data_IF_942718524473
#
_entry.id   IF_942718524473
#
_cell.length_a   1.000
_cell.length_b   1.000
_cell.length_c   1.000
_cell.angle_alpha   90.00
_cell.angle_beta   90.00
_cell.angle_gamma   90.00
#
_symmetry.space_group_name_H-M   'P 1'
#
loop_
_entity.id
_entity.type
_entity.pdbx_description
1 polymer ?
#
# COMPACT_ATOMS: atom_id res chain seq x y z
N UNK A 1 4.22 14.67 8.27
CA UNK A 1 5.30 13.98 7.58
C UNK A 1 5.49 13.53 5.94
N UNK A 2 6.64 14.20 5.28
CA UNK A 2 6.71 14.27 4.05
C UNK A 2 7.00 12.52 3.58
N UNK A 3 6.03 12.51 2.44
CA UNK A 3 6.01 11.31 1.69
C UNK A 3 7.68 11.38 0.83
N UNK A 4 8.40 10.65 1.55
CA UNK A 4 9.70 10.11 0.76
C UNK A 4 9.59 8.95 -0.50
N UNK A 5 8.58 9.07 -1.06
CA UNK A 5 7.93 8.71 -2.23
C UNK A 5 9.03 9.10 -3.48
N UNK A 6 9.16 8.72 -4.64
CA UNK A 6 9.89 9.22 -5.47
C UNK A 6 9.91 10.42 -5.91
N UNK A 7 10.97 11.31 -6.57
CA UNK A 7 11.18 12.21 -6.31
C UNK A 7 9.76 12.89 -7.19
N UNK A 8 9.94 14.58 -7.77
CA UNK A 8 9.33 15.28 -8.72
C UNK A 8 10.50 15.42 -9.25
N UNK A 9 10.00 16.05 -10.77
CA UNK A 9 11.28 16.19 -12.08
C UNK A 9 11.59 17.73 -11.89
N UNK A 10 12.74 17.87 -11.41
CA UNK A 10 13.28 19.53 -11.23
C UNK A 10 15.20 19.06 -11.00
N UNK A 11 15.88 19.42 -11.68
CA UNK A 11 17.10 19.20 -12.07
C UNK A 11 17.90 19.79 -10.67
N UNK A 12 18.19 19.43 -9.42
CA UNK A 12 19.71 19.86 -8.26
C UNK A 12 20.88 18.65 -8.55
N UNK A 13 21.58 19.00 -9.05
CA UNK A 13 22.76 17.84 -8.56
C UNK A 13 23.80 17.52 -7.19
N UNK A 14 23.17 16.72 -6.57
CA UNK A 14 23.63 16.39 -5.05
C UNK A 14 24.29 14.94 -5.86
N UNK A 15 24.80 14.35 -4.75
CA UNK A 15 25.30 12.88 -4.28
C UNK A 15 24.14 11.97 -5.14
N UNK A 16 24.92 11.09 -6.19
CA UNK A 16 23.91 10.22 -6.92
C UNK A 16 23.65 8.96 -6.38
N UNK A 17 22.53 8.75 -5.25
CA UNK A 17 21.98 7.85 -4.91
C UNK A 17 21.54 6.94 -5.96
N UNK A 18 20.88 5.63 -5.96
CA UNK A 18 20.18 4.89 -7.03
C UNK A 18 19.13 4.34 -6.15
N UNK A 19 17.40 4.33 -6.25
CA UNK A 19 16.11 3.80 -6.30
C UNK A 19 15.78 2.86 -7.11
N UNK A 20 15.12 2.00 -6.30
CA UNK A 20 14.54 0.58 -7.40
C UNK A 20 13.17 0.84 -6.75
N UNK A 21 12.30 0.69 -7.91
CA UNK A 21 11.11 1.09 -7.72
C UNK A 21 10.22 -0.30 -7.72
N UNK A 22 9.71 -0.88 -7.07
CA UNK A 22 9.09 -2.76 -7.52
C UNK A 22 7.71 -1.84 -7.46
N UNK A 23 7.09 -2.74 -8.84
CA UNK A 23 5.61 -2.48 -9.04
C UNK A 23 4.99 -3.69 -9.33
N UNK A 24 3.96 -4.23 -8.43
CA UNK A 24 3.52 -5.40 -8.65
C UNK A 24 2.11 -5.01 -8.80
N UNK A 25 1.03 -5.79 -10.09
CA UNK A 25 0.13 -5.30 -10.55
C UNK A 25 -0.20 -6.26 -11.71
N UNK A 26 -1.49 -6.76 -11.79
CA UNK A 26 -2.10 -7.44 -12.79
C UNK A 26 -1.82 -6.31 -14.07
N UNK A 27 -2.28 -5.91 -13.91
CA UNK A 27 -2.19 -4.61 -15.62
C UNK A 27 -0.46 -4.00 -15.28
N UNK A 28 -0.01 -3.84 -16.69
CA UNK A 28 1.18 -3.83 -17.07
C UNK A 28 1.02 -2.01 -16.79
N UNK A 29 0.31 -1.65 -17.55
CA UNK A 29 0.15 -0.51 -17.60
C UNK A 29 1.03 1.23 -16.48
N UNK A 30 0.59 0.86 -15.37
CA UNK A 30 1.12 1.15 -13.91
C UNK A 30 2.81 1.07 -14.65
N UNK A 31 3.29 0.10 -14.41
CA UNK A 31 4.40 -0.43 -14.52
C UNK A 31 5.09 0.24 -15.80
N UNK A 32 4.51 0.23 -16.92
CA UNK A 32 4.87 0.75 -18.00
C UNK A 32 5.11 2.61 -18.17
N UNK A 33 3.80 3.18 -17.70
CA UNK A 33 3.99 4.54 -17.49
C UNK A 33 4.90 5.39 -16.69
N UNK A 34 5.28 4.35 -15.57
CA UNK A 34 6.23 4.81 -14.28
C UNK A 34 7.42 4.72 -14.73
N UNK A 35 7.92 3.71 -15.42
CA UNK A 35 9.09 3.23 -16.36
C UNK A 35 9.68 4.73 -17.15
N UNK A 36 8.76 4.75 -17.99
CA UNK A 36 8.90 5.90 -19.18
C UNK A 36 9.13 6.81 -18.88
N UNK A 37 8.26 7.43 -18.01
CA UNK A 37 8.35 8.51 -17.19
C UNK A 37 9.84 9.38 -16.75
N UNK A 38 10.24 7.97 -15.85
CA UNK A 38 11.65 8.43 -15.24
C UNK A 38 12.46 7.72 -16.35
N UNK A 39 12.44 7.45 -17.82
CA UNK A 39 13.44 6.83 -18.57
C UNK A 39 13.12 8.04 -19.55
N UNK A 40 12.37 9.11 -20.08
CA UNK A 40 12.58 10.40 -20.69
C UNK A 40 12.60 11.43 -19.79
N UNK A 41 12.55 11.39 -18.74
CA UNK A 41 12.91 12.59 -17.74
C UNK A 41 13.52 12.00 -16.47
N UNK A 42 14.87 13.06 -16.43
CA UNK A 42 15.82 12.76 -14.83
C UNK A 42 14.97 13.20 -13.75
N UNK A 43 15.29 12.71 -12.81
CA UNK A 43 14.65 12.60 -11.54
C UNK A 43 14.92 13.94 -10.58
N UNK A 44 14.67 14.86 -10.23
CA UNK A 44 14.72 16.09 -9.66
C UNK A 44 16.29 16.18 -8.87
N UNK A 45 15.83 14.99 -7.87
CA UNK A 45 17.20 15.03 -6.96
C UNK A 45 18.50 14.55 -7.92
N UNK A 46 18.32 14.58 -9.00
CA UNK A 46 19.69 13.58 -9.59
C UNK A 46 19.90 11.90 -9.59
N UNK A 47 18.62 11.78 -8.44
CA UNK A 47 18.84 10.09 -8.29
C UNK A 47 18.57 9.28 -10.20
N UNK A 48 18.90 8.16 -9.73
CA UNK A 48 18.86 7.11 -10.70
C UNK A 48 17.56 6.72 -10.43
N UNK A 49 16.84 6.61 -10.98
CA UNK A 49 15.36 5.65 -10.40
C UNK A 49 15.21 4.28 -11.64
N UNK A 50 15.09 3.15 -11.20
CA UNK A 50 14.98 1.96 -11.93
C UNK A 50 13.70 1.33 -11.36
N UNK A 51 12.85 1.50 -12.57
CA UNK A 51 11.05 0.30 -12.01
C UNK A 51 11.20 -0.68 -12.82
N UNK A 52 11.07 -2.13 -11.87
CA UNK A 52 11.16 -3.04 -11.79
C UNK A 52 9.45 -3.90 -11.68
N UNK A 53 9.26 -4.31 -12.70
CA UNK A 53 8.10 -5.54 -12.18
C UNK A 53 8.29 -7.20 -12.33
N UNK A 54 8.04 -7.64 -11.45
CA UNK A 54 8.43 -9.07 -11.31
C UNK A 54 7.55 -10.18 -12.11
N UNK A 55 6.40 -9.82 -12.29
CA UNK A 55 5.65 -10.87 -12.88
C UNK A 55 4.11 -9.97 -13.62
N UNK A 56 3.89 -10.44 -14.45
CA UNK A 56 2.54 -10.25 -15.49
C UNK A 56 1.18 -11.39 -15.61
N UNK A 57 0.24 -11.21 -14.80
CA UNK A 57 -0.54 -12.07 -14.76
C UNK A 57 -1.83 -11.86 -15.46
N UNK A 58 -2.15 -10.43 -15.88
CA UNK A 58 -3.43 -9.77 -15.92
C UNK A 58 -4.70 -9.97 -15.48
N UNK A 59 -4.67 -11.05 -15.09
CA UNK A 59 -5.98 -11.35 -13.96
C UNK A 59 -6.03 -12.68 -13.15
N UNK A 60 -6.99 -12.01 -12.18
CA UNK A 60 -6.56 -13.65 -10.62
C UNK A 60 -6.88 -14.62 -10.95
N UNK A 61 -6.16 -15.62 -10.74
CA UNK A 61 -6.48 -17.20 -11.48
C UNK A 61 -5.73 -18.02 -9.99
N UNK A 62 -6.94 -17.81 -9.07
CA UNK A 62 -6.47 -18.96 -7.57
C UNK A 62 -6.49 -19.80 -7.73
N UNK A 63 -7.12 -20.60 -8.22
CA UNK A 63 -7.07 -22.23 -8.64
C UNK A 63 -5.77 -23.01 -9.30
N UNK A 64 -4.95 -22.08 -9.57
CA UNK A 64 -3.81 -22.50 -10.59
C UNK A 64 -2.33 -22.25 -9.57
N UNK A 65 -1.52 -23.70 -8.98
CA UNK A 65 -0.76 -23.35 -8.32
C UNK A 65 0.53 -22.67 -8.46
N UNK A 66 0.72 -22.53 -9.71
CA UNK A 66 1.82 -21.86 -10.52
C UNK A 66 1.34 -20.21 -10.20
N UNK A 67 0.20 -19.95 -10.54
CA UNK A 67 0.19 -18.30 -10.33
C UNK A 67 -0.10 -17.74 -8.93
N UNK A 68 -0.71 -18.34 -8.05
CA UNK A 68 -0.41 -18.55 -6.36
C UNK A 68 1.01 -18.25 -6.17
N UNK A 69 2.09 -19.08 -6.97
CA UNK A 69 3.11 -18.86 -6.22
C UNK A 69 4.01 -18.01 -6.98
N UNK A 70 3.56 -17.32 -8.28
CA UNK A 70 4.19 -15.82 -8.41
C UNK A 70 3.52 -14.90 -7.81
N UNK A 71 2.28 -15.27 -7.18
CA UNK A 71 1.42 -13.87 -6.85
C UNK A 71 2.27 -14.04 -5.24
N UNK A 72 2.75 -15.33 -4.15
CA UNK A 72 3.31 -15.21 -3.07
C UNK A 72 4.91 -14.78 -3.53
N UNK A 73 5.49 -14.82 -4.02
CA UNK A 73 6.64 -13.95 -5.06
C UNK A 73 6.59 -12.57 -5.09
N UNK A 74 5.50 -12.14 -5.46
CA UNK A 74 5.50 -10.61 -5.64
C UNK A 74 5.47 -10.09 -4.01
N UNK A 75 4.45 -10.92 -3.15
CA UNK A 75 4.43 -10.15 -1.80
C UNK A 75 5.67 -10.45 -1.07
N UNK A 76 6.57 -11.23 -1.50
CA UNK A 76 8.13 -11.46 -0.87
C UNK A 76 8.60 -10.84 -1.15
N UNK A 77 8.88 -10.12 -2.57
CA UNK A 77 9.74 -9.32 -3.02
C UNK A 77 9.20 -7.38 -1.91
N UNK A 78 8.07 -7.28 -1.85
CA UNK A 78 7.52 -6.19 -1.17
C UNK A 78 7.66 -6.22 0.27
N UNK A 79 7.84 -7.33 1.10
CA UNK A 79 8.40 -7.57 2.09
C UNK A 79 9.58 -6.87 2.51
N UNK A 80 10.56 -7.04 1.79
CA UNK A 80 11.91 -6.44 1.25
C UNK A 80 12.26 -4.85 0.81
N UNK A 81 10.93 -4.15 0.64
CA UNK A 81 11.07 -2.87 0.28
C UNK A 81 11.89 -2.17 1.65
N UNK A 82 12.18 -0.98 1.46
CA UNK A 82 12.64 0.02 2.94
C UNK A 82 10.98 1.16 2.75
N UNK A 83 10.46 1.40 1.82
CA UNK A 83 8.97 2.19 1.37
C UNK A 83 8.11 1.29 1.21
N UNK A 84 7.32 1.15 1.51
CA UNK A 84 6.36 0.30 0.85
C UNK A 84 4.56 1.30 0.42
N UNK A 85 4.17 1.34 -0.98
CA UNK A 85 3.02 2.08 -0.87
C UNK A 85 1.94 0.82 -1.31
N UNK A 86 0.75 1.05 -0.65
CA UNK A 86 -0.27 -0.18 -0.58
C UNK A 86 -1.46 0.15 -1.46
N UNK A 87 -2.24 -0.43 -2.05
CA UNK A 87 -3.59 -0.08 -2.45
C UNK A 87 -4.62 -0.30 -1.34
N UNK A 88 -5.79 0.74 -1.53
CA UNK A 88 -7.18 0.40 -0.28
C UNK A 88 -7.69 -0.85 -0.85
N UNK A 89 -8.23 -1.97 0.33
CA UNK A 89 -9.18 -2.91 0.16
C UNK A 89 -8.00 -3.81 -0.44
N UNK A 90 -6.30 -3.84 -0.20
CA UNK A 90 -5.88 -5.26 -0.93
C UNK A 90 -5.45 -5.53 0.04
N UNK A 91 -5.93 -7.35 0.42
CA UNK A 91 -5.21 -7.87 1.44
C UNK A 91 -3.92 -8.70 1.04
N UNK A 92 -3.87 -8.85 -0.01
CA UNK A 92 -2.42 -9.30 -0.69
C UNK A 92 -1.01 -7.92 -0.25
N UNK A 93 -1.80 -6.76 -0.09
CA UNK A 93 -0.63 -6.26 0.22
C UNK A 93 -0.70 -5.94 1.91
N UNK A 94 -1.60 -5.95 2.42
CA UNK A 94 -1.91 -6.51 3.95
C UNK A 94 -0.69 -7.49 4.36
N UNK A 95 -0.83 -8.32 3.95
CA UNK A 95 0.09 -9.52 4.11
C UNK A 95 1.69 -9.25 3.52
N UNK A 96 1.84 -8.35 3.08
CA UNK A 96 3.59 -7.86 2.22
C UNK A 96 3.73 -6.73 3.53
N UNK A 97 2.85 -5.76 3.95
CA UNK A 97 3.08 -5.09 4.81
C UNK A 97 3.28 -5.27 6.49
N UNK A 98 2.35 -6.28 6.99
CA UNK A 98 2.64 -6.82 7.84
C UNK A 98 3.90 -7.80 8.22
N UNK A 99 4.72 -8.79 7.65
CA UNK A 99 5.46 -9.50 7.28
C UNK A 99 6.64 -8.63 7.28
N UNK A 100 7.23 -7.51 6.57
CA UNK A 100 8.02 -6.94 6.30
C UNK A 100 7.59 -5.56 7.72
N UNK A 101 7.09 -5.45 8.70
CA UNK A 101 6.70 -5.01 9.59
C UNK A 101 6.95 -3.22 9.28
N UNK A 102 5.90 -2.97 8.25
CA UNK A 102 6.24 -1.79 6.96
C UNK A 102 4.89 -0.69 7.41
N UNK A 103 4.79 0.16 8.00
CA UNK A 103 3.65 0.92 7.77
C UNK A 103 3.93 1.86 6.48
N UNK A 104 2.75 1.23 5.86
CA UNK A 104 2.81 1.96 4.27
C UNK A 104 2.07 3.31 4.28
N UNK A 105 2.22 4.15 2.93
CA UNK A 105 1.46 4.26 1.85
C UNK A 105 0.10 4.28 1.79
N UNK A 106 -0.71 4.30 2.07
CA UNK A 106 -2.55 3.45 1.47
C UNK A 106 -2.90 4.71 0.28
N UNK A 107 -2.90 4.31 -1.03
CA UNK A 107 -3.52 5.09 -2.05
C UNK A 107 -5.18 4.73 -2.20
N UNK A 108 -5.59 5.85 -2.05
CA UNK A 108 -7.04 5.77 -1.41
C UNK A 108 -7.88 4.97 -2.66
N UNK A 109 -8.83 4.23 -2.33
CA UNK A 109 -9.54 4.04 -3.49
C UNK A 109 -10.41 4.81 -4.36
N UNK A 110 -10.26 5.26 -5.85
CA UNK A 110 -10.68 6.07 -6.98
C UNK A 110 -12.24 6.02 -6.80
N UNK A 111 -12.80 7.16 -6.49
CA UNK A 111 -14.65 7.17 -7.24
C UNK A 111 -14.74 7.40 -8.34
N UNK A 112 -15.79 7.35 -9.11
CA UNK A 112 -16.17 7.57 -10.27
C UNK A 112 -14.87 7.72 -11.38
N UNK A 113 -13.73 6.97 -11.70
CA UNK A 113 -12.79 6.81 -11.93
C UNK A 113 -11.89 8.21 -11.85
N UNK A 114 -12.03 9.23 -10.59
CA UNK A 114 -11.08 10.05 -10.00
C UNK A 114 -10.32 10.08 -9.37
N UNK A 115 -9.25 10.51 -9.61
CA UNK A 115 -8.02 10.48 -8.49
C UNK A 115 -8.50 11.31 -7.45
N UNK A 116 -8.35 10.59 -6.01
CA UNK A 116 -8.44 10.97 -4.72
C UNK A 116 -7.53 12.17 -4.31
N UNK A 117 -8.00 13.42 -3.64
CA UNK A 117 -7.27 14.31 -3.00
C UNK A 117 -7.73 14.45 -1.39
N UNK A 118 -6.65 13.96 -0.67
CA UNK A 118 -4.89 13.69 -1.37
C UNK A 118 -5.10 12.68 -1.84
N UNK A 119 -4.02 11.76 -2.64
CA UNK A 119 -4.44 10.50 -3.41
C UNK A 119 -3.59 9.08 -2.64
N UNK A 120 -2.85 9.76 -1.41
CA UNK A 120 -2.61 8.58 -0.03
C UNK A 120 -2.33 9.18 0.79
N UNK A 121 -2.26 8.29 2.26
CA UNK A 121 -1.88 8.96 3.44
C UNK A 121 -1.05 7.71 3.62
N UNK A 122 0.06 8.37 4.94
CA UNK A 122 0.38 7.10 5.83
C UNK A 122 -0.67 6.65 6.79
N UNK A 123 -0.09 4.72 6.31
CA UNK A 123 -1.10 4.13 7.33
C UNK A 123 -1.03 4.56 9.19
N UNK A 124 -2.01 4.49 9.67
CA UNK A 124 -1.52 4.25 11.45
C UNK A 124 -0.84 3.37 11.75
N UNK A 125 -0.84 2.20 11.16
CA UNK A 125 0.07 1.20 11.62
C UNK A 125 0.38 -0.06 11.13
N UNK A 126 1.31 -0.76 10.89
CA UNK A 126 1.32 -2.06 10.34
C UNK A 126 0.40 -2.70 10.02
N UNK A 127 -0.58 -3.17 11.08
CA UNK A 127 -1.24 -4.08 11.16
C UNK A 127 -2.98 -4.41 10.24
N UNK A 128 -3.24 -5.52 9.97
CA UNK A 128 -4.14 -5.72 8.85
C UNK A 128 -5.91 -5.13 9.07
N UNK A 129 -6.20 -4.75 8.19
CA UNK A 129 -7.47 -4.15 8.29
C UNK A 129 -8.84 -5.94 7.95
N UNK A 130 -9.11 -5.34 9.39
CA UNK A 130 -10.54 -6.37 9.11
C UNK A 130 -12.07 -5.79 8.67
N UNK A 131 -11.89 -6.23 7.63
CA UNK A 131 -13.00 -5.52 6.67
C UNK A 131 -14.47 -5.68 6.89
N UNK A 132 -15.01 -6.72 8.03
CA UNK A 132 -16.20 -7.32 8.07
C UNK A 132 -16.12 -7.58 10.06
N UNK A 133 -15.80 -6.40 10.50
CA UNK A 133 -16.38 -6.77 11.53
C UNK A 133 -17.40 -6.58 12.40
N UNK A 134 -17.79 -7.39 13.47
CA UNK A 134 -18.95 -7.10 13.90
C UNK A 134 -19.63 -6.22 14.90
N UNK A 135 -20.29 -5.89 14.83
CA UNK A 135 -20.87 -4.48 15.78
C UNK A 135 -21.89 -4.79 16.69
N UNK A 136 -22.12 -5.68 17.38
CA UNK A 136 -22.57 -5.77 18.06
C UNK A 136 -22.05 -6.45 19.93
N UNK A 137 -22.44 -5.92 21.28
CA UNK A 137 -22.39 -5.90 22.06
C UNK A 137 -23.15 -7.15 22.61
N UNK A 138 -22.39 -8.55 23.03
CA UNK A 138 -22.86 -9.87 23.52
C UNK A 138 -23.67 -9.61 24.55
N UNK A 139 -23.55 -9.01 25.70
CA UNK A 139 -23.65 -8.60 26.93
C UNK A 139 -25.30 -7.62 26.92
N UNK A 140 -25.16 -6.81 26.36
CA UNK A 140 -26.52 -5.56 25.97
C UNK A 140 -27.54 -5.83 25.25
N UNK A 141 -26.39 -7.07 24.18
CA UNK A 141 -27.86 -7.33 23.08
C UNK A 141 -28.30 -6.52 22.18
N UNK A 142 -27.28 -5.23 21.98
CA UNK A 142 -27.74 -4.56 20.79
C UNK A 142 -26.37 -4.31 19.92
N UNK A 143 -26.60 -3.22 19.03
CA UNK A 143 -25.60 -2.88 17.94
C UNK A 143 -24.31 -1.92 19.09
N UNK A 144 -23.14 -1.99 18.52
CA UNK A 144 -22.07 -1.20 18.96
C UNK A 144 -21.06 -0.78 17.81
N UNK A 145 -20.28 0.78 18.46
CA UNK A 145 -19.58 0.65 17.25
C UNK A 145 -18.32 0.65 18.11
N UNK A 146 -18.05 -0.83 17.24
CA UNK A 146 -16.47 -1.41 18.27
C UNK A 146 -15.07 -1.13 17.89
N UNK A 147 -15.04 0.24 17.11
CA UNK A 147 -13.92 1.01 16.75
C UNK A 147 -13.85 2.07 17.71
N UNK A 148 -14.72 1.96 18.76
CA UNK A 148 -14.49 3.28 19.94
C UNK A 148 -14.28 2.74 20.99
N UNK A 149 -14.32 1.51 21.10
CA UNK A 149 -14.65 0.79 22.45
C UNK A 149 -13.00 0.66 23.23
N UNK A 150 -12.31 1.01 22.05
CA UNK A 150 -10.76 0.34 23.05
C UNK A 150 -9.75 1.31 22.37
N UNK A 151 -8.67 1.99 22.99
CA UNK A 151 -7.78 2.87 21.91
C UNK A 151 -7.44 1.93 21.20
N UNK A 152 -6.78 1.07 21.33
CA UNK A 152 -5.68 0.45 20.45
C UNK A 152 -6.84 -0.20 19.14
N UNK A 153 -8.08 -0.14 19.14
CA UNK A 153 -8.94 -0.80 18.17
C UNK A 153 -8.84 0.50 17.32
N UNK A 154 -9.21 0.94 16.04
CA UNK A 154 -9.71 1.88 15.43
C UNK A 154 -10.28 1.78 13.48
N UNK A 155 -11.41 2.16 13.61
CA UNK A 155 -11.78 2.41 11.64
C UNK A 155 -10.48 2.69 11.34
N UNK A 156 -10.43 2.26 10.13
CA UNK A 156 -9.57 1.74 9.02
C UNK A 156 -9.53 3.16 8.18
N UNK A 157 -7.96 3.66 7.29
CA UNK A 157 -7.85 4.97 6.90
C UNK A 157 -8.93 5.47 5.99
N UNK A 158 -9.22 3.97 5.16
CA UNK A 158 -9.82 4.54 3.86
C UNK A 158 -11.41 3.21 3.92
N UNK A 159 -11.99 2.74 5.21
CA UNK A 159 -12.96 2.54 5.00
C UNK A 159 -13.50 2.50 6.55
N UNK A 160 -14.88 3.38 6.71
CA UNK A 160 -15.58 3.77 7.93
C UNK A 160 -15.82 2.99 9.06
N UNK A 161 -16.09 1.35 8.31
CA UNK A 161 -16.98 0.39 9.10
C UNK A 161 -15.29 -0.34 9.14
N UNK A 162 -14.87 -0.71 8.48
CA UNK A 162 -13.27 -1.15 9.40
C UNK A 162 -12.56 -1.26 9.89
N UNK A 163 -12.23 -2.45 10.99
CA UNK A 163 -11.51 -2.10 11.85
C UNK A 163 -10.06 -2.70 11.79
N UNK A 164 -9.00 -2.09 12.77
CA UNK A 164 -7.60 -2.37 12.88
C UNK A 164 -6.66 -1.99 14.21
N UNK A 165 -5.94 -2.47 14.12
CA UNK A 165 -5.29 -2.57 15.84
C UNK A 165 -4.30 -1.03 15.05
N UNK A 166 -4.29 -0.67 16.59
CA UNK A 166 -2.97 0.79 16.56
C UNK A 166 -2.15 0.29 18.06
N UNK A 167 -1.06 0.46 17.68
CA UNK A 167 -0.02 0.91 18.43
C UNK A 167 -0.60 2.51 20.09
N UNK A 168 -0.55 2.22 21.17
CA UNK A 168 -0.44 3.18 22.14
C UNK A 168 0.42 4.47 21.58
N UNK A 169 1.99 3.83 21.50
CA UNK A 169 3.11 5.17 20.77
C UNK A 169 2.47 5.77 19.56
N UNK A 170 1.57 5.33 19.12
CA UNK A 170 1.12 6.27 17.34
C UNK A 170 0.04 6.80 17.67
N UNK A 171 -0.35 6.92 18.83
CA UNK A 171 -2.01 7.88 19.53
C UNK A 171 -1.59 9.41 19.27
#
# INVERSE_FOLDING_TARGET
MKENLPPQINMHFGNRKSKAVLITSLNSGYFEKVRDLYWEHPAATGEVIRVYRPNHEGYRQSEKQMHNRMAWADMWLLISTDVLVTNSWSTFAYVAQALGGLKPWILYKPENQTTPDPPCRGAMSMEHCFHAPPFYDRMERKGIESGKLFPHVRHWEDMSWALKLVDHTEL
#
